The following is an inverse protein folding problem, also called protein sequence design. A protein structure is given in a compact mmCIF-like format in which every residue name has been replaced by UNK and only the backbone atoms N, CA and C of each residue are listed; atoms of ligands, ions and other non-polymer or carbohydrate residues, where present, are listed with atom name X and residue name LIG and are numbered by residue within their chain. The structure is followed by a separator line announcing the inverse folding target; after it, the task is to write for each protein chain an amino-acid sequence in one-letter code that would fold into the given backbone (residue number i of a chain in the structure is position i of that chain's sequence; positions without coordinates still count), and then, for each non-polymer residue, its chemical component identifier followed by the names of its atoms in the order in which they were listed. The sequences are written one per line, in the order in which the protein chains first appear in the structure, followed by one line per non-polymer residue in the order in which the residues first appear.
data_IF_125065614278
#
_entry.id   IF_125065614278
#
_cell.length_a   1.000
_cell.length_b   1.000
_cell.length_c   1.000
_cell.angle_alpha   90.00
_cell.angle_beta   90.00
_cell.angle_gamma   90.00
#
_symmetry.space_group_name_H-M   'P 1'
#
loop_
_entity.id
_entity.type
_entity.pdbx_description
1 polymer ?
#
# COMPACT_ATOMS: atom_id res chain seq x y z
N UNK A 1 1.27 8.84 0.13
CA UNK A 1 -0.09 8.39 -0.16
C UNK A 1 -0.50 10.16 -0.06
N UNK A 2 -2.10 10.11 -0.79
CA UNK A 2 -2.58 11.21 -0.31
C UNK A 2 -2.74 11.38 1.27
N UNK A 3 -2.66 13.01 1.97
CA UNK A 3 -2.82 12.83 3.27
C UNK A 3 -3.71 11.94 3.56
N UNK A 4 -4.76 12.22 3.30
CA UNK A 4 -6.23 11.94 3.45
C UNK A 4 -6.65 10.47 4.13
N UNK A 5 -5.33 9.77 3.42
CA UNK A 5 -5.16 8.00 3.39
C UNK A 5 -4.22 7.69 4.26
N UNK A 6 -5.21 6.64 5.02
CA UNK A 6 -4.20 5.97 6.23
C UNK A 6 -3.56 4.67 5.46
N UNK A 7 -2.53 4.45 5.84
CA UNK A 7 -1.92 3.75 5.39
C UNK A 7 -1.56 2.08 5.99
N UNK A 8 -2.45 1.86 7.10
CA UNK A 8 -2.99 0.85 7.81
C UNK A 8 -4.17 0.26 7.26
N UNK A 9 -5.35 1.11 7.17
CA UNK A 9 -6.24 0.87 6.85
C UNK A 9 -6.49 0.11 5.08
N UNK A 10 -5.51 1.20 3.94
CA UNK A 10 -5.23 0.79 2.96
C UNK A 10 -4.50 -0.65 2.94
N UNK A 11 -3.74 -0.60 3.70
CA UNK A 11 -3.24 -2.91 3.83
C UNK A 11 -4.18 -3.18 4.19
N UNK A 12 -5.16 -3.26 4.83
CA UNK A 12 -6.25 -4.25 4.98
C UNK A 12 -7.16 -4.06 4.05
N UNK A 13 -7.61 -3.07 3.06
CA UNK A 13 -8.13 -3.06 2.06
C UNK A 13 -7.48 -3.88 1.03
N UNK A 14 -6.00 -3.25 0.75
CA UNK A 14 -5.59 -4.11 -0.16
C UNK A 14 -5.52 -5.31 -0.36
N UNK A 15 -4.99 -6.17 0.83
CA UNK A 15 -4.69 -7.36 0.97
C UNK A 15 -6.44 -8.29 1.09
N UNK A 16 -7.39 -7.68 1.21
CA UNK A 16 -9.35 -8.39 0.85
C UNK A 16 -8.98 -8.33 -0.80
N UNK A 17 -8.18 -7.74 -1.47
CA UNK A 17 -8.40 -7.38 -2.80
C UNK A 17 -7.15 -8.25 -3.20
N UNK A 18 -6.41 -9.07 -3.08
CA UNK A 18 -5.36 -9.69 -3.38
C UNK A 18 -4.15 -8.96 -3.68
N UNK A 19 -3.71 -7.53 -3.03
CA UNK A 19 -2.63 -6.69 -3.45
C UNK A 19 -1.79 -6.64 -1.75
N UNK A 20 -0.55 -7.24 -1.70
CA UNK A 20 0.01 -7.25 -0.25
C UNK A 20 0.74 -5.38 -0.37
N UNK A 21 0.79 -4.78 0.86
CA UNK A 21 1.81 -3.86 1.09
C UNK A 21 1.81 -3.77 2.22
N UNK A 22 2.99 -3.18 2.74
CA UNK A 22 3.23 -2.39 3.50
C UNK A 22 3.40 -1.01 4.35
N UNK A 23 2.48 -0.91 5.21
CA UNK A 23 2.35 0.53 5.78
C UNK A 23 3.37 0.84 6.30
N UNK A 24 3.89 2.34 6.61
CA UNK A 24 4.72 2.88 6.23
C UNK A 24 5.37 3.19 7.85
N UNK A 25 4.26 3.18 9.42
CA UNK A 25 4.37 3.53 10.53
C UNK A 25 5.91 2.98 11.28
N UNK A 26 6.05 2.05 10.77
CA UNK A 26 7.05 1.04 11.33
C UNK A 26 8.10 1.19 10.96
N UNK A 27 8.15 1.87 9.88
CA UNK A 27 9.38 2.18 9.34
C UNK A 27 10.20 3.72 9.92
N UNK A 28 8.82 4.39 10.54
CA UNK A 28 9.83 5.57 10.64
C UNK A 28 9.70 5.73 12.43
N UNK A 29 10.80 6.75 12.86
CA UNK A 29 11.03 6.47 14.38
C UNK A 29 9.96 6.97 15.00
N UNK A 30 8.98 8.43 14.66
CA UNK A 30 7.73 8.84 14.95
C UNK A 30 6.78 8.07 14.01
N UNK A 31 6.23 6.97 14.39
CA UNK A 31 5.02 6.62 13.75
C UNK A 31 3.68 7.47 12.98
N UNK A 32 3.24 8.15 13.69
CA UNK A 32 2.71 9.01 13.02
C UNK A 32 3.31 9.69 11.55
N UNK A 33 4.26 10.21 11.37
CA UNK A 33 5.18 10.54 10.23
C UNK A 33 5.00 9.52 9.04
N UNK A 34 4.54 8.37 9.57
CA UNK A 34 4.51 7.18 8.06
C UNK A 34 3.44 6.77 7.85
N UNK A 35 2.16 7.25 8.85
CA UNK A 35 0.90 6.91 8.15
C UNK A 35 -0.21 6.91 7.07
N UNK A 36 0.92 7.59 6.08
CA UNK A 36 0.32 7.98 4.62
C UNK A 36 1.41 6.95 3.86
N UNK A 37 2.06 6.28 4.03
CA UNK A 37 3.63 6.15 3.25
C UNK A 37 3.42 4.79 3.47
N UNK A 38 3.82 4.08 2.51
CA UNK A 38 3.54 2.55 2.25
C UNK A 38 5.28 2.12 1.29
N UNK A 39 5.78 1.11 1.49
CA UNK A 39 6.74 0.30 0.81
C UNK A 39 6.19 -0.79 -0.18
N UNK A 40 6.34 -0.91 -1.23
CA UNK A 40 5.99 -1.98 -2.26
C UNK A 40 7.22 -2.75 -2.85
N UNK A 41 6.87 -4.25 -2.23
CA UNK A 41 8.31 -5.09 -2.42
C UNK A 41 7.69 -5.93 -3.87
N UNK A 42 8.75 -5.46 -4.82
CA UNK A 42 8.24 -6.34 -6.41
C UNK A 42 8.90 -7.20 -7.25
N UNK A 43 10.24 -7.18 -6.26
CA UNK A 43 11.28 -8.21 -6.65
C UNK A 43 11.21 -9.78 -6.66
N UNK A 44 10.22 -10.77 -5.79
CA UNK A 44 8.99 -11.40 -5.84
C UNK A 44 7.85 -12.12 -6.64
N UNK A 45 7.62 -11.16 -7.33
CA UNK A 45 6.36 -10.80 -8.46
C UNK A 45 6.55 -11.01 -9.66
N UNK A 46 6.09 -11.95 -10.48
CA UNK A 46 6.18 -11.75 -11.65
C UNK A 46 5.78 -10.63 -12.22
N UNK A 47 6.24 -10.31 -13.40
CA UNK A 47 6.29 -8.87 -13.92
C UNK A 47 4.94 -8.41 -14.81
N UNK A 48 4.33 -9.46 -15.31
CA UNK A 48 2.71 -9.40 -15.82
C UNK A 48 1.39 -9.55 -14.96
N UNK A 49 2.32 -9.58 -13.39
CA UNK A 49 1.38 -9.92 -12.39
C UNK A 49 1.16 -7.95 -12.00
N UNK A 50 2.28 -6.92 -11.98
CA UNK A 50 2.32 -5.92 -11.42
C UNK A 50 1.39 -4.75 -12.04
N UNK A 51 0.96 -4.87 -13.19
CA UNK A 51 -0.23 -3.68 -13.89
C UNK A 51 -1.43 -3.72 -13.05
N UNK A 52 -2.06 -5.14 -13.23
CA UNK A 52 -3.08 -5.59 -12.51
C UNK A 52 -3.07 -5.31 -11.00
N UNK A 53 -2.29 -5.75 -10.08
CA UNK A 53 -1.92 -5.36 -8.54
C UNK A 53 -1.89 -3.79 -8.65
N UNK A 54 -1.33 -3.28 -9.19
CA UNK A 54 -0.99 -1.57 -9.10
C UNK A 54 -2.44 -0.89 -9.49
N UNK A 55 -3.00 -1.76 -10.58
CA UNK A 55 -4.58 -1.03 -10.74
C UNK A 55 -5.65 -1.22 -9.84
N UNK A 56 -5.36 -2.05 -9.24
CA UNK A 56 -6.36 -1.91 -7.99
C UNK A 56 -6.10 -1.54 -6.79
N UNK A 57 -4.73 -1.26 -6.47
CA UNK A 57 -4.08 -0.77 -5.26
C UNK A 57 -4.25 0.93 -5.88
N UNK A 58 -4.62 1.35 -6.67
CA UNK A 58 -5.14 2.86 -7.45
C UNK A 58 -6.14 3.10 -6.99
N UNK A 59 -7.60 1.98 -7.77
CA UNK A 59 -8.21 1.87 -7.53
C UNK A 59 -8.72 2.55 -5.93
N UNK A 60 -8.18 1.82 -5.12
CA UNK A 60 -8.34 2.00 -3.65
C UNK A 60 -8.24 2.88 -2.49
N UNK A 61 -6.86 3.77 -3.46
CA UNK A 61 -6.69 4.97 -2.74
C UNK A 61 -7.26 6.11 -3.42
N UNK A 62 -8.26 5.97 -4.46
CA UNK A 62 -9.24 7.04 -4.99
C UNK A 62 -10.56 6.88 -4.56
N UNK A 63 -11.11 5.47 -4.10
CA UNK A 63 -12.08 5.49 -3.10
C UNK A 63 -12.32 6.22 -1.95
#
# INVERSE_FOLDING_TARGET
LPDRVNAEELEIKARKHGVLIESGSVFFSDPTKGSNWIRLGFSSIPSNRIPEGLARLAALIND
#
